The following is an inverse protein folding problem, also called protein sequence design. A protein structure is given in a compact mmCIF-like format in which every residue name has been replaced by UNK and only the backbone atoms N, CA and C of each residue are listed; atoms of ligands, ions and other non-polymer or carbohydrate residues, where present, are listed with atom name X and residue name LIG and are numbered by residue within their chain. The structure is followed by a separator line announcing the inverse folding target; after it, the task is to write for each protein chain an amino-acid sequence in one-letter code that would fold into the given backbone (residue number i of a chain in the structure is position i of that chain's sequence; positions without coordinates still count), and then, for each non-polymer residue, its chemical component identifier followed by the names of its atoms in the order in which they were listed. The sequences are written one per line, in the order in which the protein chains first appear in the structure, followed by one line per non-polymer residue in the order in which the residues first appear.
data_IF_637289346370
#
_entry.id   IF_637289346370
#
_cell.length_a   1.000
_cell.length_b   1.000
_cell.length_c   1.000
_cell.angle_alpha   90.00
_cell.angle_beta   90.00
_cell.angle_gamma   90.00
#
_symmetry.space_group_name_H-M   'P 1'
#
loop_
_entity.id
_entity.type
_entity.pdbx_description
1 polymer ?
#
# COMPACT_ATOMS: atom_id res chain seq x y z
N UNK A 1 3.35 4.64 -24.86
CA UNK A 1 2.21 5.17 -23.90
C UNK A 1 3.52 5.35 -22.95
N UNK A 2 2.85 6.60 -22.19
CA UNK A 2 4.24 6.99 -21.01
C UNK A 2 3.67 6.19 -19.84
N UNK A 3 5.01 5.90 -18.86
CA UNK A 3 4.85 6.07 -17.23
C UNK A 3 5.87 6.35 -16.70
N UNK A 4 6.01 6.78 -15.74
CA UNK A 4 6.96 7.45 -14.79
C UNK A 4 6.65 6.07 -13.50
N UNK A 5 7.64 5.77 -12.78
CA UNK A 5 8.08 4.75 -11.39
C UNK A 5 8.86 6.20 -10.59
N UNK A 6 8.28 6.46 -9.07
CA UNK A 6 8.34 7.61 -8.53
C UNK A 6 8.75 6.36 -6.98
N UNK A 7 9.49 6.96 -6.28
CA UNK A 7 10.02 5.81 -5.15
C UNK A 7 10.02 6.98 -4.56
N UNK A 8 9.91 6.29 -3.21
CA UNK A 8 10.01 7.45 -1.53
C UNK A 8 11.06 8.21 -1.20
N UNK A 9 11.50 9.32 -0.42
CA UNK A 9 9.72 9.35 -0.23
C UNK A 9 9.08 10.41 -0.43
N UNK A 10 7.47 10.25 -0.85
CA UNK A 10 6.70 10.94 -0.81
C UNK A 10 6.10 12.10 -0.41
N UNK A 11 7.09 13.10 -0.01
CA UNK A 11 6.60 14.02 1.37
C UNK A 11 7.72 13.46 2.87
N UNK A 12 7.42 14.83 3.81
CA UNK A 12 7.80 14.22 4.89
C UNK A 12 6.59 14.58 6.06
N UNK A 13 5.50 15.22 5.23
CA UNK A 13 4.40 15.57 5.83
C UNK A 13 3.04 15.91 5.11
N UNK A 14 1.72 15.90 5.20
CA UNK A 14 0.66 16.44 4.50
C UNK A 14 0.86 17.11 3.19
N UNK A 15 1.59 18.11 3.95
CA UNK A 15 1.81 19.56 3.07
C UNK A 15 2.64 19.38 1.95
N UNK A 16 3.77 18.95 2.46
CA UNK A 16 5.02 18.13 0.98
C UNK A 16 4.80 17.16 0.22
N UNK A 17 3.23 16.50 0.34
CA UNK A 17 3.17 15.49 -0.06
C UNK A 17 1.83 15.91 -0.81
N UNK A 18 1.25 16.69 -0.55
CA UNK A 18 0.36 17.41 -1.16
C UNK A 18 0.93 18.11 -2.57
N UNK A 19 1.98 18.90 -2.27
CA UNK A 19 3.15 19.79 -3.31
C UNK A 19 3.43 19.05 -4.35
N UNK A 20 3.91 17.82 -3.89
CA UNK A 20 4.66 16.78 -4.59
C UNK A 20 3.68 16.17 -5.34
N UNK A 21 2.25 15.92 -5.28
CA UNK A 21 1.12 15.08 -5.54
C UNK A 21 0.94 16.11 -7.06
N UNK A 22 0.31 17.42 -6.42
CA UNK A 22 -0.16 18.27 -7.32
C UNK A 22 1.13 18.81 -8.28
N UNK A 23 2.00 18.46 -8.19
CA UNK A 23 3.10 18.92 -8.97
C UNK A 23 3.07 17.92 -10.47
N UNK A 24 3.29 16.64 -9.93
CA UNK A 24 2.95 15.41 -10.37
C UNK A 24 1.88 15.22 -11.48
N UNK A 25 0.66 15.94 -10.97
CA UNK A 25 -0.65 15.44 -11.62
C UNK A 25 -0.67 16.74 -12.85
N UNK A 26 -0.29 17.52 -12.09
CA UNK A 26 -0.42 18.61 -13.55
C UNK A 26 0.95 18.33 -14.92
N UNK A 27 1.62 17.29 -14.58
CA UNK A 27 2.25 16.58 -15.55
C UNK A 27 1.84 15.27 -16.39
N UNK A 28 1.19 14.51 -15.24
CA UNK A 28 0.96 13.70 -15.37
C UNK A 28 -0.48 12.39 -15.29
N UNK A 29 -1.00 11.59 -15.91
CA UNK A 29 -2.05 11.36 -15.32
C UNK A 29 -2.44 10.11 -14.14
N UNK A 30 -3.26 9.78 -13.41
CA UNK A 30 -2.72 8.95 -12.26
C UNK A 30 -2.42 7.60 -12.58
N UNK A 31 -3.03 7.43 -13.84
CA UNK A 31 -2.68 5.70 -14.40
C UNK A 31 -1.38 5.57 -15.26
N UNK A 32 -0.80 7.27 -15.12
CA UNK A 32 0.74 6.87 -15.58
C UNK A 32 1.97 7.29 -14.56
N UNK A 33 1.19 7.31 -13.59
CA UNK A 33 2.02 7.46 -12.10
C UNK A 33 1.83 5.83 -11.56
N UNK A 34 3.44 5.63 -11.39
CA UNK A 34 3.37 4.12 -10.46
C UNK A 34 4.32 4.45 -8.81
N UNK A 35 3.63 4.86 -8.29
CA UNK A 35 4.51 5.01 -6.91
C UNK A 35 4.88 3.73 -6.07
N UNK A 36 6.04 3.33 -6.03
CA UNK A 36 7.04 2.18 -5.60
C UNK A 36 6.57 2.00 -4.16
N UNK A 37 5.68 1.32 -3.53
CA UNK A 37 6.04 0.59 -2.17
C UNK A 37 6.62 -1.05 -2.19
N UNK A 38 7.89 -1.39 -2.12
CA UNK A 38 8.44 -2.42 -2.13
C UNK A 38 7.65 -3.55 -1.40
N UNK A 39 6.78 -2.81 -0.53
CA UNK A 39 6.33 -4.12 0.54
C UNK A 39 5.11 -5.01 -0.12
N UNK A 40 3.53 -4.14 -1.27
CA UNK A 40 3.42 -4.50 -2.14
C UNK A 40 3.72 -5.63 -2.85
N UNK A 41 5.01 -5.40 -3.25
CA UNK A 41 5.81 -6.38 -4.13
C UNK A 41 5.72 -7.58 -3.82
N UNK A 42 5.96 -7.61 -2.13
CA UNK A 42 6.36 -9.09 -1.15
C UNK A 42 5.16 -9.93 -1.24
N UNK A 43 5.58 -11.41 -1.66
CA UNK A 43 4.53 -12.68 -2.05
C UNK A 43 3.47 -12.91 -0.93
N UNK A 44 3.65 -12.85 0.46
CA UNK A 44 2.66 -12.91 1.20
C UNK A 44 1.66 -11.83 1.85
N UNK A 45 2.52 -10.60 1.42
CA UNK A 45 1.43 -8.88 1.07
C UNK A 45 0.27 -9.10 0.36
N UNK A 46 0.86 -9.48 -1.14
CA UNK A 46 -0.38 -9.83 -2.18
C UNK A 46 -0.98 -11.07 -2.10
N UNK A 47 -0.70 -12.24 -1.27
CA UNK A 47 -1.51 -12.92 -0.66
C UNK A 47 -2.32 -13.10 0.03
N UNK A 48 -2.12 -11.66 1.41
CA UNK A 48 -3.56 -11.42 2.09
C UNK A 48 -5.06 -11.18 1.28
N UNK A 49 -4.79 -10.24 0.04
CA UNK A 49 -6.64 -11.06 -0.76
C UNK A 49 -6.66 -12.13 -1.27
N UNK A 50 -5.80 -13.13 -1.75
CA UNK A 50 -6.53 -14.36 -1.83
C UNK A 50 -7.32 -14.70 -0.97
N UNK A 51 -6.29 -14.87 0.33
CA UNK A 51 -6.61 -15.71 1.73
C UNK A 51 -8.59 -14.68 2.30
N UNK A 52 -8.47 -13.63 2.11
CA UNK A 52 -9.50 -12.86 2.43
C UNK A 52 -11.00 -13.22 1.53
N UNK A 53 -10.24 -13.06 0.02
CA UNK A 53 -11.93 -12.77 -0.39
C UNK A 53 -11.81 -14.60 -1.34
N UNK A 54 -10.60 -14.87 -2.30
CA UNK A 54 -10.64 -16.20 -2.35
C UNK A 54 -11.09 -17.57 -0.95
N UNK A 55 -11.35 -17.72 -0.16
CA UNK A 55 -11.83 -18.48 0.83
C UNK A 55 -13.41 -18.06 1.36
N UNK A 56 -14.20 -19.26 1.41
CA UNK A 56 -15.22 -19.00 1.81
C UNK A 56 -15.65 -19.19 3.61
N UNK A 57 -14.13 -19.85 4.00
CA UNK A 57 -14.33 -19.93 5.54
C UNK A 57 -13.95 -18.58 6.08
N UNK A 58 -13.05 -17.72 5.39
CA UNK A 58 -12.60 -16.55 5.96
C UNK A 58 -13.27 -15.03 6.16
N UNK A 59 -14.60 -15.29 4.87
CA UNK A 59 -15.15 -14.21 5.25
C UNK A 59 -16.10 -13.81 6.37
N UNK A 60 -16.79 -14.79 6.97
CA UNK A 60 -17.64 -15.02 7.98
C UNK A 60 -17.12 -14.36 9.03
N UNK A 61 -15.58 -14.61 9.39
CA UNK A 61 -15.13 -14.15 10.44
C UNK A 61 -13.74 -12.90 10.65
N UNK A 62 -13.92 -12.34 9.53
CA UNK A 62 -12.93 -11.27 8.68
C UNK A 62 -14.07 -10.27 8.62
N UNK A 63 -14.17 -9.91 10.68
CA UNK A 63 -15.15 -8.81 11.24
C UNK A 63 -14.85 -8.18 12.23
N UNK A 64 -15.93 -7.43 13.36
CA UNK A 64 -15.45 -7.22 14.31
C UNK A 64 -16.02 -8.10 15.43
N UNK A 65 -17.03 -8.60 15.04
CA UNK A 65 -17.55 -9.35 16.05
C UNK A 65 -17.19 -10.96 16.34
N UNK A 66 -15.90 -11.45 15.56
CA UNK A 66 -14.93 -12.02 15.57
C UNK A 66 -13.37 -12.08 15.68
N UNK A 67 -12.73 -11.35 15.59
CA UNK A 67 -11.37 -10.32 15.40
C UNK A 67 -11.65 -9.36 16.80
N UNK A 68 -10.03 -9.89 17.83
CA UNK A 68 -10.55 -8.96 18.80
C UNK A 68 -9.15 -8.16 18.84
N UNK A 69 -8.42 -8.17 17.60
CA UNK A 69 -7.42 -7.35 17.91
C UNK A 69 -6.57 -7.73 16.08
N UNK A 70 -6.14 -6.76 15.47
CA UNK A 70 -5.30 -6.80 13.92
C UNK A 70 -3.50 -6.58 14.86
N UNK A 71 -3.02 -7.12 14.88
CA UNK A 71 -1.32 -6.56 15.01
C UNK A 71 -0.68 -7.01 14.15
N UNK A 72 0.27 -5.42 13.84
CA UNK A 72 0.94 -5.18 12.50
C UNK A 72 2.63 -4.76 12.63
N UNK A 73 3.41 -6.03 12.89
CA UNK A 73 4.93 -6.15 13.31
C UNK A 73 5.88 -6.00 12.01
N UNK A 74 7.17 -4.85 12.39
CA UNK A 74 7.53 -4.63 11.60
C UNK A 74 9.85 -4.77 12.59
N UNK A 75 10.17 -5.91 12.27
CA UNK A 75 11.66 -5.78 13.19
C UNK A 75 12.67 -5.83 12.51
N UNK A 76 13.37 -5.08 12.82
CA UNK A 76 15.06 -5.08 12.04
C UNK A 76 15.87 -5.57 13.38
N UNK A 77 16.86 -6.62 13.12
CA UNK A 77 17.49 -7.21 13.92
C UNK A 77 18.92 -6.33 13.90
N UNK A 78 18.73 -5.13 13.69
CA UNK A 78 19.91 -4.04 12.95
C UNK A 78 20.10 -2.73 13.29
N UNK A 79 20.88 -1.93 13.56
CA UNK A 79 20.67 -0.29 13.54
C UNK A 79 22.25 0.70 14.03
#
# INVERSE_FOLDING_TARGET
WNRIIVEKPFGRDLQSSEELTSHLSSLFTEDQIYRIDHYLGKEMVQNLMVLRFGNRIFGPIWNRDSVACVVLTFKEPFG
#
